data_IF_332018626216
#
_entry.id   IF_332018626216
#
_cell.length_a   1.000
_cell.length_b   1.000
_cell.length_c   1.000
_cell.angle_alpha   90.00
_cell.angle_beta   90.00
_cell.angle_gamma   90.00
#
_symmetry.space_group_name_H-M   'P 1'
#
loop_
_entity.id
_entity.type
_entity.pdbx_description
1 polymer ?
#
# COMPACT_ATOMS: atom_id res chain seq x y z
N UNK A 1 13.53 1.01 3.52
CA UNK A 1 14.31 0.41 2.59
C UNK A 1 15.76 1.10 1.91
N UNK A 2 16.40 0.45 2.40
CA UNK A 2 18.25 1.58 2.71
C UNK A 2 18.68 1.74 1.14
N UNK A 3 18.12 -0.15 0.43
CA UNK A 3 19.11 0.08 -0.98
C UNK A 3 17.97 0.42 -2.04
N UNK A 4 16.77 0.63 -1.74
CA UNK A 4 15.84 0.94 -2.71
C UNK A 4 15.29 -0.44 -3.87
N UNK A 5 15.32 -2.11 -3.27
CA UNK A 5 14.82 -2.93 -3.51
C UNK A 5 13.77 -3.58 -3.40
N UNK A 6 12.93 -2.93 -2.12
CA UNK A 6 11.91 -2.85 -1.45
C UNK A 6 10.97 -2.29 -2.55
N UNK A 7 11.35 -0.54 -3.02
CA UNK A 7 10.48 0.29 -3.47
C UNK A 7 10.02 0.00 -4.96
N UNK A 8 11.33 -0.59 -5.26
CA UNK A 8 11.95 -1.23 -6.61
C UNK A 8 10.92 -2.05 -6.92
N UNK A 9 10.74 -3.33 -6.03
CA UNK A 9 9.91 -4.04 -6.61
C UNK A 9 8.24 -4.13 -6.06
N UNK A 10 7.84 -2.93 -5.54
CA UNK A 10 6.07 -2.41 -5.74
C UNK A 10 6.64 -1.57 -6.68
N UNK A 11 7.00 -1.72 -7.54
CA UNK A 11 7.04 -0.03 -8.26
C UNK A 11 6.46 1.10 -7.69
N UNK A 12 6.92 1.54 -7.09
CA UNK A 12 6.25 3.20 -6.63
C UNK A 12 7.20 4.00 -7.49
N UNK A 13 5.77 4.74 -8.11
CA UNK A 13 6.79 5.94 -8.41
C UNK A 13 6.10 7.23 -7.88
N UNK A 14 5.57 6.89 -6.56
CA UNK A 14 5.77 8.56 -5.90
C UNK A 14 5.28 8.14 -4.61
N UNK A 15 5.63 9.38 -3.45
CA UNK A 15 5.54 9.19 -2.10
C UNK A 15 4.20 10.42 -2.46
N UNK A 16 3.85 10.28 -0.79
CA UNK A 16 3.71 8.92 -0.38
C UNK A 16 2.55 7.74 -1.50
N UNK A 17 2.76 6.63 -0.78
CA UNK A 17 2.29 5.34 -1.48
C UNK A 17 2.04 4.26 -0.26
N UNK A 18 0.69 3.75 -0.49
CA UNK A 18 -0.07 3.02 0.52
C UNK A 18 0.22 1.59 -0.13
N UNK A 19 0.42 0.62 -0.04
CA UNK A 19 0.25 -0.81 -0.16
C UNK A 19 -0.10 -1.60 0.38
N UNK A 20 -1.27 -2.36 0.52
CA UNK A 20 -2.62 -2.93 1.06
C UNK A 20 -2.14 -4.18 0.49
N UNK A 21 -2.14 -5.27 1.56
CA UNK A 21 -1.46 -6.61 1.78
C UNK A 21 -2.47 -7.72 2.07
N UNK A 22 -2.98 -8.82 1.48
CA UNK A 22 -4.59 -9.10 2.33
C UNK A 22 -3.51 -10.24 2.64
N UNK A 23 -4.25 -11.11 3.98
CA UNK A 23 -3.68 -12.26 4.55
C UNK A 23 -3.50 -13.28 3.99
N UNK A 24 -3.32 -13.52 2.85
CA UNK A 24 -2.73 -14.25 1.68
C UNK A 24 -1.70 -14.04 1.68
N UNK A 25 -0.84 -12.73 1.49
CA UNK A 25 0.12 -12.16 1.15
C UNK A 25 0.13 -11.60 -0.13
N UNK A 26 -0.99 -11.29 -0.64
CA UNK A 26 -0.82 -10.82 -1.61
C UNK A 26 -1.51 -9.29 -2.01
N UNK A 27 -0.94 -8.65 -3.02
CA UNK A 27 -1.38 -7.13 -3.14
C UNK A 27 -2.34 -6.81 -3.38
N UNK A 28 -3.13 -6.38 -2.78
CA UNK A 28 -4.66 -6.16 -3.04
C UNK A 28 -5.10 -4.49 -3.56
N UNK A 29 -4.11 -4.20 -2.92
CA UNK A 29 -4.58 -2.22 -3.27
C UNK A 29 -3.24 -1.63 -3.19
N UNK A 30 -3.27 -0.36 -4.26
CA UNK A 30 -1.96 0.12 -3.98
C UNK A 30 -2.35 1.91 -4.11
N UNK A 31 -2.45 2.75 -3.51
CA UNK A 31 -2.85 3.75 -3.10
C UNK A 31 -1.71 5.04 -3.35
N UNK A 32 -1.71 6.31 -4.18
CA UNK A 32 -0.48 7.15 -4.25
C UNK A 32 -1.28 8.50 -3.36
N UNK A 33 -0.59 9.02 -2.81
CA UNK A 33 -0.55 10.17 -2.80
C UNK A 33 -1.22 10.12 -0.86
N UNK A 34 -1.75 10.89 -0.39
CA UNK A 34 -2.49 11.38 1.00
C UNK A 34 -3.66 10.43 1.15
N UNK A 35 -3.62 9.66 2.54
CA UNK A 35 -4.55 9.16 3.12
C UNK A 35 -5.54 9.92 4.09
N UNK A 36 -6.70 9.93 4.06
CA UNK A 36 -7.56 10.14 5.49
C UNK A 36 -7.22 8.85 6.12
N UNK A 37 -7.93 8.96 7.49
CA UNK A 37 -8.14 8.11 8.04
C UNK A 37 -9.57 7.08 7.88
N UNK A 38 -10.61 7.81 7.38
CA UNK A 38 -11.92 7.21 7.10
C UNK A 38 -11.33 5.81 5.72
N UNK A 39 -10.15 6.95 4.80
CA UNK A 39 -10.08 5.71 3.82
C UNK A 39 -9.30 4.57 4.37
N UNK A 40 -8.17 4.89 5.37
CA UNK A 40 -7.17 3.69 5.72
C UNK A 40 -8.91 2.65 6.42
N UNK A 41 -9.86 2.69 6.99
CA UNK A 41 -10.68 1.79 7.73
C UNK A 41 -11.28 1.31 6.70
N UNK A 42 -11.77 2.20 5.76
CA UNK A 42 -12.82 1.07 4.33
C UNK A 42 -11.67 0.39 3.92
N UNK A 43 -10.44 0.69 3.49
CA UNK A 43 -9.71 -0.21 2.57
C UNK A 43 -9.03 -1.33 3.99
N UNK A 44 -9.06 -1.32 4.84
CA UNK A 44 -8.84 -2.15 5.66
C UNK A 44 -10.07 -3.46 5.93
N UNK A 45 -11.05 -2.58 5.91
CA UNK A 45 -12.61 -3.20 5.62
C UNK A 45 -12.64 -4.28 4.78
N UNK A 46 -12.29 -3.80 3.16
CA UNK A 46 -12.21 -4.72 2.13
C UNK A 46 -11.13 -5.77 2.17
N UNK A 47 -10.34 -5.75 3.16
CA UNK A 47 -8.97 -6.77 3.29
C UNK A 47 -9.60 -8.05 4.07
N UNK A 48 -10.37 -7.43 5.21
CA UNK A 48 -10.24 -8.48 6.03
C UNK A 48 -12.01 -9.90 5.37
#
# INVERSE_FOLDING_TARGET
>A
DETGEVTQKYTVFGLPTSIFIGRDGKVVRIHSGPMTEGMVQQFIAEIL
#
